data_IF_944805736353
#
_entry.id   IF_944805736353
#
_cell.length_a   1.000
_cell.length_b   1.000
_cell.length_c   1.000
_cell.angle_alpha   90.00
_cell.angle_beta   90.00
_cell.angle_gamma   90.00
#
_symmetry.space_group_name_H-M   'P 1'
#
loop_
_entity.id
_entity.type
_entity.pdbx_description
1 polymer ?
#
# COMPACT_ATOMS: atom_id res chain seq x y z
N UNK A 1 -10.71 78.58 32.01
CA UNK A 1 -9.89 76.91 32.35
C UNK A 1 -10.23 76.49 33.07
N UNK A 2 -11.00 75.36 33.01
CA UNK A 2 -11.99 74.39 33.89
C UNK A 2 -10.62 72.89 33.57
N UNK A 3 -10.34 72.49 34.37
CA UNK A 3 -9.49 71.34 34.16
C UNK A 3 -9.97 70.00 34.27
N UNK A 4 -10.22 69.48 33.42
CA UNK A 4 -10.86 67.90 33.10
C UNK A 4 -9.92 66.95 33.72
N UNK A 5 -10.22 66.25 34.89
CA UNK A 5 -9.44 65.17 35.06
C UNK A 5 -9.46 63.98 34.40
N UNK A 6 -8.27 63.61 34.16
CA UNK A 6 -8.06 62.26 33.19
C UNK A 6 -8.28 61.69 33.89
N UNK A 7 -9.60 60.74 33.36
CA UNK A 7 -9.72 59.32 34.40
C UNK A 7 -8.81 58.19 33.85
N UNK A 8 -7.85 57.63 34.44
CA UNK A 8 -6.62 57.13 34.10
C UNK A 8 -7.15 55.79 33.41
N UNK A 9 -7.13 55.01 33.01
CA UNK A 9 -7.17 53.94 32.17
C UNK A 9 -6.42 53.36 32.84
N UNK A 10 -7.00 52.25 33.92
CA UNK A 10 -6.42 50.98 34.52
C UNK A 10 -6.32 50.20 33.56
N UNK A 11 -5.10 49.69 34.21
CA UNK A 11 -4.58 48.36 33.61
C UNK A 11 -5.84 47.33 33.92
N UNK A 12 -6.62 47.02 33.11
CA UNK A 12 -8.08 46.11 33.48
C UNK A 12 -7.30 44.34 33.36
N UNK A 13 -6.12 44.19 34.28
CA UNK A 13 -5.46 42.83 34.79
C UNK A 13 -6.48 42.06 35.46
N UNK A 14 -7.48 41.53 34.41
CA UNK A 14 -8.54 40.59 34.41
C UNK A 14 -7.64 39.33 34.88
N UNK A 15 -7.72 39.63 36.43
CA UNK A 15 -7.46 38.30 37.04
C UNK A 15 -8.67 38.03 37.48
N UNK A 16 -9.27 36.80 36.69
CA UNK A 16 -10.46 35.92 36.62
C UNK A 16 -10.28 35.37 37.76
N UNK A 17 -11.13 35.31 38.70
CA UNK A 17 -10.90 34.72 39.74
C UNK A 17 -11.38 33.01 39.48
N UNK A 18 -10.13 32.33 40.05
CA UNK A 18 -10.36 31.02 40.80
C UNK A 18 -10.94 29.63 39.62
N UNK A 19 -9.99 29.18 39.17
CA UNK A 19 -10.35 27.26 39.04
C UNK A 19 -11.47 27.06 38.75
N UNK A 20 -12.99 27.60 38.10
CA UNK A 20 -13.48 26.97 38.09
C UNK A 20 -14.10 26.96 36.74
N UNK A 21 -13.21 28.26 35.69
CA UNK A 21 -13.64 28.47 34.78
C UNK A 21 -13.27 27.49 33.38
N UNK A 22 -11.53 27.29 33.92
CA UNK A 22 -10.76 26.85 33.17
C UNK A 22 -10.81 25.44 32.50
N UNK A 23 -11.97 24.62 33.85
CA UNK A 23 -11.83 22.85 33.79
C UNK A 23 -13.10 22.70 32.57
N UNK A 24 -14.53 23.48 32.19
CA UNK A 24 -15.21 23.19 31.29
C UNK A 24 -14.35 23.60 29.81
N UNK A 25 -13.82 24.27 29.52
CA UNK A 25 -12.74 24.81 28.21
C UNK A 25 -11.82 22.95 28.25
N UNK A 26 -10.95 22.98 29.15
CA UNK A 26 -10.29 21.43 29.17
C UNK A 26 -10.73 20.36 29.13
N UNK A 27 -12.24 20.29 29.44
CA UNK A 27 -13.05 19.19 28.99
C UNK A 27 -13.37 18.96 27.67
N UNK A 28 -14.12 20.26 26.96
CA UNK A 28 -14.67 20.41 25.93
C UNK A 28 -13.33 20.60 24.73
N UNK A 29 -11.79 20.88 25.26
CA UNK A 29 -10.29 20.74 24.56
C UNK A 29 -10.05 19.04 24.31
N UNK A 30 -10.39 18.69 25.24
CA UNK A 30 -10.24 17.20 25.31
C UNK A 30 -11.46 16.26 24.67
N UNK A 31 -12.73 16.29 24.59
CA UNK A 31 -13.47 15.64 23.69
C UNK A 31 -13.44 16.52 22.24
N UNK A 32 -12.85 17.65 21.50
CA UNK A 32 -12.49 17.57 20.42
C UNK A 32 -11.47 16.90 19.88
N UNK A 33 -10.54 16.80 20.49
CA UNK A 33 -9.10 16.18 20.66
C UNK A 33 -9.76 14.97 20.22
N UNK A 34 -10.49 14.00 21.13
CA UNK A 34 -10.85 12.57 20.78
C UNK A 34 -11.24 12.58 19.51
N UNK A 35 -12.80 13.45 19.21
CA UNK A 35 -13.57 13.17 17.82
C UNK A 35 -12.48 13.65 17.36
N UNK A 36 -11.41 14.68 16.75
CA UNK A 36 -10.86 14.75 15.80
C UNK A 36 -9.82 13.42 15.59
N UNK A 37 -9.40 12.50 16.68
CA UNK A 37 -8.47 11.61 16.74
C UNK A 37 -8.92 10.37 16.04
N UNK A 38 -10.54 10.29 15.89
CA UNK A 38 -11.48 9.24 15.41
C UNK A 38 -11.81 9.48 13.87
N UNK A 39 -12.31 11.04 13.16
CA UNK A 39 -11.93 11.40 12.73
C UNK A 39 -10.90 11.19 11.76
N UNK A 40 -9.45 11.70 11.76
CA UNK A 40 -8.36 11.42 11.23
C UNK A 40 -8.30 9.86 10.79
N UNK A 41 -8.61 9.12 11.98
CA UNK A 41 -8.47 7.73 12.21
C UNK A 41 -9.70 6.89 11.01
N UNK A 42 -10.88 7.36 10.60
CA UNK A 42 -11.64 7.32 9.56
C UNK A 42 -11.28 7.39 8.14
N UNK A 43 -10.89 8.86 8.68
CA UNK A 43 -10.86 9.64 6.92
C UNK A 43 -9.96 9.87 6.15
N UNK A 44 -8.92 9.71 6.80
CA UNK A 44 -7.13 9.74 6.53
C UNK A 44 -6.76 8.76 5.79
N UNK A 45 -7.25 6.96 6.53
CA UNK A 45 -6.33 5.96 6.00
C UNK A 45 -7.76 4.83 5.27
N UNK A 46 -8.67 5.38 5.46
CA UNK A 46 -9.78 5.17 4.54
C UNK A 46 -9.60 4.83 2.87
N UNK A 47 -9.23 6.74 2.37
CA UNK A 47 -9.08 7.15 1.20
C UNK A 47 -7.49 6.68 0.91
N UNK A 48 -6.75 6.56 1.76
CA UNK A 48 -4.98 5.83 1.15
C UNK A 48 -5.60 4.06 0.86
N UNK A 49 -6.23 3.46 1.74
CA UNK A 49 -6.50 1.80 1.62
C UNK A 49 -7.52 1.90 0.08
N UNK A 50 -8.42 2.91 -0.03
CA UNK A 50 -9.16 3.02 -1.53
C UNK A 50 -8.36 3.20 -2.36
N UNK A 51 -7.23 3.91 -2.84
CA UNK A 51 -6.81 4.18 -3.75
C UNK A 51 -5.85 3.12 -4.02
N UNK A 52 -4.94 1.97 -2.87
CA UNK A 52 -4.27 1.00 -3.16
C UNK A 52 -5.14 -0.13 -3.61
N UNK A 53 -6.00 -0.32 -3.37
CA UNK A 53 -6.98 -1.19 -3.84
C UNK A 53 -7.73 -0.90 -5.27
N UNK A 54 -7.99 -0.07 -5.81
CA UNK A 54 -8.11 0.71 -7.04
C UNK A 54 -6.87 0.63 -7.90
N UNK A 55 -5.08 0.70 -7.46
CA UNK A 55 -4.16 0.57 -8.09
C UNK A 55 -3.78 -0.72 -8.04
N UNK A 56 -4.02 -1.49 -7.08
CA UNK A 56 -3.79 -2.66 -7.22
C UNK A 56 -4.42 -3.72 -8.10
N UNK A 57 -5.40 -3.45 -8.26
CA UNK A 57 -6.39 -4.12 -8.62
C UNK A 57 -5.88 -4.27 -10.26
N UNK A 58 -5.88 -2.73 -10.48
CA UNK A 58 -5.72 -2.02 -12.07
C UNK A 58 -4.33 -2.80 -12.40
N UNK A 59 -3.18 -2.70 -11.65
CA UNK A 59 -1.95 -3.35 -11.57
C UNK A 59 -2.09 -5.02 -12.12
N UNK A 60 -2.41 -5.49 -11.24
CA UNK A 60 -2.90 -6.98 -11.13
C UNK A 60 -3.64 -7.63 -12.84
N UNK A 61 -5.00 -6.37 -12.85
CA UNK A 61 -5.48 -6.27 -14.18
C UNK A 61 -4.32 -6.59 -15.59
N UNK A 62 -3.56 -5.72 -15.61
CA UNK A 62 -2.36 -5.36 -16.27
C UNK A 62 -1.04 -6.30 -16.18
N UNK A 63 -0.40 -6.87 -15.10
CA UNK A 63 0.05 -7.59 -14.97
C UNK A 63 -0.30 -8.86 -15.60
N UNK A 64 -2.01 -9.18 -14.90
CA UNK A 64 -1.98 -10.78 -15.82
C UNK A 64 -2.33 -10.19 -17.40
N UNK A 65 -2.58 -9.29 -18.15
CA UNK A 65 -2.58 -9.04 -19.46
C UNK A 65 -1.02 -9.06 -19.84
N UNK A 66 0.10 -8.44 -19.33
CA UNK A 66 1.18 -8.48 -19.79
C UNK A 66 1.69 -9.80 -20.04
N UNK A 67 1.61 -10.63 -18.71
CA UNK A 67 2.32 -11.97 -18.75
C UNK A 67 2.04 -12.65 -20.36
N UNK A 68 0.89 -12.89 -20.82
CA UNK A 68 1.33 -13.63 -22.59
C UNK A 68 1.77 -12.92 -23.19
N UNK A 69 1.79 -11.13 -23.13
CA UNK A 69 2.76 -10.97 -24.01
C UNK A 69 3.97 -10.86 -23.82
N UNK A 70 4.60 -10.81 -22.81
CA UNK A 70 5.98 -10.65 -22.60
C UNK A 70 6.24 -12.04 -22.90
N UNK A 71 5.42 -13.58 -22.47
CA UNK A 71 5.85 -14.89 -23.19
C UNK A 71 6.14 -14.81 -24.33
N UNK A 72 5.03 -14.54 -25.44
CA UNK A 72 5.05 -14.32 -27.28
C UNK A 72 6.29 -13.41 -27.57
N UNK A 73 6.48 -12.37 -26.84
CA UNK A 73 7.65 -11.18 -26.95
C UNK A 73 9.24 -12.17 -26.98
N UNK A 74 9.22 -12.43 -25.49
CA UNK A 74 10.28 -13.26 -25.27
C UNK A 74 10.64 -14.64 -26.04
N UNK A 75 10.10 -15.37 -26.75
CA UNK A 75 10.01 -16.37 -27.54
C UNK A 75 10.07 -16.40 -28.81
N UNK A 76 9.70 -14.60 -29.19
CA UNK A 76 9.78 -14.39 -30.22
C UNK A 76 11.32 -14.02 -30.54
N UNK A 77 12.10 -13.35 -29.47
CA UNK A 77 12.93 -13.04 -29.37
C UNK A 77 14.62 -13.59 -29.45
N UNK A 78 13.92 -14.61 -28.98
CA UNK A 78 15.21 -16.00 -28.35
C UNK A 78 14.90 -16.66 -30.15
N UNK A 79 13.84 -16.82 -30.94
CA UNK A 79 14.17 -17.33 -32.14
C UNK A 79 14.79 -16.85 -33.02
N UNK A 80 14.59 -15.13 -33.14
CA UNK A 80 15.68 -14.42 -33.95
C UNK A 80 16.47 -14.20 -33.59
N UNK A 81 17.47 -14.42 -32.68
CA UNK A 81 18.71 -13.99 -32.13
C UNK A 81 19.56 -15.63 -32.15
N UNK A 82 18.74 -16.77 -31.85
CA UNK A 82 19.18 -18.05 -32.55
C UNK A 82 19.39 -17.80 -33.83
N UNK A 83 18.23 -17.09 -35.10
CA UNK A 83 18.66 -17.40 -36.01
C UNK A 83 19.82 -17.06 -36.50
N UNK A 84 20.11 -15.61 -35.66
CA UNK A 84 21.11 -14.68 -36.11
C UNK A 84 22.12 -15.42 -35.61
N UNK A 85 22.63 -15.97 -35.04
CA UNK A 85 23.71 -16.38 -34.19
C UNK A 85 24.17 -17.41 -34.16
N UNK A 86 23.26 -18.68 -34.37
CA UNK A 86 23.39 -20.49 -34.24
C UNK A 86 23.24 -21.29 -34.76
N UNK A 87 22.59 -21.66 -35.91
CA UNK A 87 21.99 -22.65 -36.74
C UNK A 87 21.57 -21.95 -38.24
N UNK A 88 22.23 -22.41 -39.31
CA UNK A 88 21.64 -22.05 -40.51
C UNK A 88 20.43 -23.02 -40.60
N UNK A 89 19.98 -23.87 -40.24
CA UNK A 89 19.36 -24.92 -40.53
C UNK A 89 17.80 -24.56 -39.34
N UNK A 90 17.25 -23.96 -39.98
CA UNK A 90 15.61 -23.23 -39.65
C UNK A 90 15.20 -24.77 -38.80
N UNK A 91 14.74 -25.21 -39.77
CA UNK A 91 14.04 -26.44 -38.92
C UNK A 91 14.65 -27.03 -37.46
N UNK A 92 15.43 -26.93 -37.06
CA UNK A 92 16.31 -28.01 -35.95
C UNK A 92 16.28 -26.69 -34.61
N UNK A 93 15.90 -25.21 -34.76
CA UNK A 93 16.38 -24.35 -34.05
C UNK A 93 15.16 -24.05 -33.24
N UNK A 94 14.32 -24.05 -34.09
CA UNK A 94 12.64 -24.25 -33.23
C UNK A 94 12.35 -24.84 -32.23
N UNK A 95 12.77 -26.16 -32.26
CA UNK A 95 12.66 -27.35 -31.48
C UNK A 95 13.70 -26.79 -29.68
N UNK A 96 14.67 -26.67 -30.60
CA UNK A 96 15.79 -26.03 -29.06
C UNK A 96 14.89 -25.04 -28.25
N UNK A 97 14.53 -24.05 -28.95
CA UNK A 97 14.12 -22.77 -28.27
C UNK A 97 13.18 -23.32 -27.53
N UNK A 98 11.75 -23.69 -28.08
CA UNK A 98 10.42 -24.38 -27.91
C UNK A 98 11.07 -25.17 -26.14
N UNK A 99 12.03 -25.88 -25.77
CA UNK A 99 12.92 -26.90 -24.99
C UNK A 99 13.34 -25.78 -24.00
N UNK A 100 13.73 -25.12 -24.40
CA UNK A 100 14.62 -23.98 -23.06
C UNK A 100 13.60 -23.08 -23.23
N UNK A 101 12.57 -22.47 -23.39
CA UNK A 101 11.58 -21.89 -22.89
C UNK A 101 10.53 -22.90 -22.21
N UNK A 102 10.28 -23.95 -22.24
CA UNK A 102 9.98 -24.97 -21.87
C UNK A 102 10.28 -25.06 -20.45
N UNK A 103 11.98 -25.38 -20.49
CA UNK A 103 12.86 -25.60 -18.98
C UNK A 103 12.63 -24.31 -18.10
N UNK A 104 12.67 -22.94 -18.60
CA UNK A 104 12.44 -21.67 -18.25
C UNK A 104 11.18 -21.81 -17.49
N UNK A 105 9.71 -22.17 -18.14
CA UNK A 105 8.82 -22.13 -17.63
C UNK A 105 8.20 -22.88 -16.31
N UNK A 106 8.94 -24.13 -16.31
CA UNK A 106 9.25 -25.09 -15.74
C UNK A 106 9.88 -24.94 -14.32
N UNK A 107 11.06 -24.11 -14.37
CA UNK A 107 12.09 -23.64 -13.20
C UNK A 107 11.38 -22.94 -12.49
N UNK A 108 10.34 -21.84 -12.94
CA UNK A 108 9.83 -20.39 -12.61
C UNK A 108 8.14 -21.08 -11.98
N UNK A 109 8.12 -22.42 -12.10
CA UNK A 109 6.67 -23.13 -11.42
C UNK A 109 7.18 -23.69 -10.44
N UNK A 110 8.24 -24.58 -10.40
CA UNK A 110 9.05 -24.77 -9.37
C UNK A 110 9.07 -24.67 -7.88
N UNK A 111 9.81 -22.51 -8.77
CA UNK A 111 10.47 -22.04 -7.71
C UNK A 111 9.25 -21.34 -7.04
N UNK A 112 8.09 -21.12 -7.79
CA UNK A 112 6.80 -20.44 -6.62
C UNK A 112 6.31 -21.60 -5.92
N UNK A 113 6.06 -23.17 -6.42
CA UNK A 113 5.85 -24.45 -5.54
C UNK A 113 6.58 -24.24 -4.69
N UNK A 114 8.22 -24.10 -4.53
CA UNK A 114 8.97 -24.12 -3.23
C UNK A 114 8.32 -22.97 -2.36
N UNK A 115 7.75 -21.83 -2.54
CA UNK A 115 7.28 -21.28 -1.51
C UNK A 115 5.27 -21.51 -0.90
N UNK A 116 5.35 -22.59 -1.20
CA UNK A 116 4.24 -23.38 -0.65
C UNK A 116 4.02 -23.62 0.79
N UNK A 117 3.25 -22.49 1.60
CA UNK A 117 2.83 -22.89 3.22
C UNK A 117 2.96 -24.40 3.32
N UNK A 118 3.54 -24.40 4.39
CA UNK A 118 3.97 -26.40 4.32
C UNK A 118 2.64 -26.42 5.67
N UNK A 119 2.16 -25.37 6.27
CA UNK A 119 1.08 -25.76 7.53
C UNK A 119 -0.42 -26.26 7.25
N UNK A 120 -0.81 -25.88 6.04
CA UNK A 120 -2.19 -25.74 5.53
C UNK A 120 -2.49 -27.18 6.31
N UNK A 121 -2.11 -27.63 6.13
CA UNK A 121 -2.64 -29.47 6.82
C UNK A 121 -2.44 -29.95 8.47
N UNK A 122 -2.36 -29.00 9.24
CA UNK A 122 -1.85 -29.04 10.88
C UNK A 122 -3.05 -29.55 10.66
N UNK A 123 -3.61 -30.69 11.52
CA UNK A 123 -5.18 -30.39 12.31
C UNK A 123 -4.64 -29.57 13.63
N UNK A 124 -5.14 -28.39 13.63
CA UNK A 124 -6.16 -27.91 15.33
C UNK A 124 -5.87 -28.52 16.56
N UNK A 125 -4.59 -28.81 17.06
CA UNK A 125 -4.57 -29.46 18.23
C UNK A 125 -5.72 -29.18 19.17
N UNK A 126 -7.02 -29.48 19.50
CA UNK A 126 -7.41 -29.28 20.43
C UNK A 126 -6.97 -29.53 21.34
N UNK A 127 -6.62 -28.43 22.37
CA UNK A 127 -6.05 -28.59 23.99
C UNK A 127 -7.76 -29.14 24.69
N UNK A 128 -7.08 -30.61 24.77
CA UNK A 128 -7.60 -31.66 26.07
C UNK A 128 -7.09 -30.77 27.31
N UNK A 129 -8.54 -30.61 27.78
CA UNK A 129 -8.34 -30.04 29.43
C UNK A 129 -7.74 -31.13 30.55
#
# INVERSE_FOLDING_TARGET
MTEIPSFGKKPQNQASTGLDDDWPKQVTEQIVLKVDDIRDKTSGPAIKISRSVVYGLTACFLLILSIPFFVIGTNRALIEIFDAWIVSDRSSAVWIVYLITGVLWLIIGLLLWRKRPKRAAQPKKRKSE
#
